data_IF_660776125891
#
_entry.id   IF_660776125891
#
_cell.length_a   1.000
_cell.length_b   1.000
_cell.length_c   1.000
_cell.angle_alpha   90.00
_cell.angle_beta   90.00
_cell.angle_gamma   90.00
#
_symmetry.space_group_name_H-M   'P 1'
#
loop_
_entity.id
_entity.type
_entity.pdbx_description
1 polymer ?
#
# COMPACT_ATOMS: atom_id res chain seq x y z
N UNK A 1 -12.40 5.14 -4.09
CA UNK A 1 -11.87 4.70 -5.27
C UNK A 1 -11.74 3.21 -4.62
N UNK A 2 -11.50 1.90 -5.22
CA UNK A 2 -11.77 0.68 -4.73
C UNK A 2 -10.95 -0.02 -4.73
N UNK A 3 -10.09 0.45 -5.39
CA UNK A 3 -8.45 -0.45 -5.73
C UNK A 3 -7.51 -0.64 -3.91
N UNK A 4 -6.66 -1.77 -4.04
CA UNK A 4 -6.31 -2.05 -2.69
C UNK A 4 -5.27 -1.28 -2.65
N UNK A 5 -5.04 -0.63 -1.78
CA UNK A 5 -3.70 0.08 -1.99
C UNK A 5 -3.05 -0.55 -0.28
N UNK A 6 -1.56 -0.27 -0.10
CA UNK A 6 -0.60 -0.42 1.10
C UNK A 6 0.21 0.88 1.29
N UNK A 7 0.09 1.17 2.49
CA UNK A 7 1.10 2.56 3.10
C UNK A 7 1.92 1.23 3.82
N UNK A 8 3.41 1.74 3.34
CA UNK A 8 4.51 0.82 4.12
C UNK A 8 5.70 1.93 4.76
N UNK A 9 5.82 1.73 5.96
CA UNK A 9 7.09 2.53 6.42
C UNK A 9 7.73 1.85 7.40
N UNK A 10 9.02 2.50 7.25
CA UNK A 10 10.49 2.17 7.98
C UNK A 10 11.00 0.67 7.37
N UNK A 11 10.64 -0.08 6.63
CA UNK A 11 11.10 -0.95 5.52
C UNK A 11 12.52 -1.51 5.92
N UNK A 12 13.60 -0.66 6.28
CA UNK A 12 14.72 -0.74 6.60
C UNK A 12 14.88 -1.32 8.09
N UNK A 13 14.11 -0.90 8.84
CA UNK A 13 14.01 -1.26 10.43
C UNK A 13 13.49 -2.31 10.87
N UNK A 14 14.31 -2.58 12.15
CA UNK A 14 13.57 -3.68 13.04
C UNK A 14 12.24 -4.32 12.97
N UNK A 15 11.47 -3.18 12.89
CA UNK A 15 9.94 -2.83 12.97
C UNK A 15 9.51 -2.09 11.98
N UNK A 16 8.61 -2.80 10.69
CA UNK A 16 8.06 -2.65 9.41
C UNK A 16 6.78 -2.35 9.84
N UNK A 17 5.93 -1.28 9.46
CA UNK A 17 4.83 -1.23 9.28
C UNK A 17 3.88 -0.99 8.25
N UNK A 18 3.33 -2.15 7.92
CA UNK A 18 2.27 -1.95 7.02
C UNK A 18 0.64 -2.13 7.48
N UNK A 19 -0.17 -1.08 7.00
CA UNK A 19 -1.47 -0.63 6.57
C UNK A 19 -1.99 -1.30 5.40
N UNK A 20 -2.85 -1.69 4.92
CA UNK A 20 -3.79 -2.33 3.89
C UNK A 20 -5.20 -1.83 4.02
N UNK A 21 -5.46 -1.73 3.05
CA UNK A 21 -7.32 -1.29 2.30
C UNK A 21 -7.23 -0.58 0.90
N UNK A 22 -8.52 -0.34 1.32
CA UNK A 22 -8.92 0.58 0.36
C UNK A 22 -8.63 2.14 0.87
N UNK A 23 -8.76 3.22 -0.01
CA UNK A 23 -7.91 4.32 0.31
C UNK A 23 -9.05 4.93 1.48
N UNK A 24 -10.56 4.54 1.57
CA UNK A 24 -11.39 5.30 2.19
C UNK A 24 -10.67 4.44 3.79
N UNK A 25 -10.89 3.15 3.55
CA UNK A 25 -10.11 2.60 4.85
C UNK A 25 -9.11 2.82 5.58
N UNK A 26 -7.71 3.20 4.81
CA UNK A 26 -6.68 3.58 5.31
C UNK A 26 -6.90 5.07 5.29
N UNK A 27 -7.82 6.04 5.18
CA UNK A 27 -8.01 7.48 5.55
C UNK A 27 -8.69 7.42 6.71
N UNK A 28 -10.21 6.68 6.80
CA UNK A 28 -10.59 6.38 8.17
C UNK A 28 -9.00 6.19 9.50
N UNK A 29 -8.23 5.39 9.13
CA UNK A 29 -7.12 5.04 10.23
C UNK A 29 -6.10 6.05 10.31
N UNK A 30 -6.15 7.15 9.42
CA UNK A 30 -5.14 8.19 9.47
C UNK A 30 -5.83 9.30 9.99
N UNK A 31 -6.86 9.42 10.02
CA UNK A 31 -8.09 10.37 10.96
C UNK A 31 -8.10 10.12 12.37
N UNK A 32 -7.95 8.65 12.56
CA UNK A 32 -7.77 8.13 14.42
C UNK A 32 -6.34 8.18 15.05
N UNK A 33 -5.28 8.33 14.15
CA UNK A 33 -4.09 7.95 13.99
C UNK A 33 -2.89 8.87 13.10
N UNK A 34 -2.45 9.45 14.02
CA UNK A 34 -1.38 10.58 13.20
C UNK A 34 -0.24 10.14 12.26
N UNK A 35 -0.45 9.80 10.96
CA UNK A 35 0.54 9.02 10.59
C UNK A 35 1.72 9.81 10.13
N UNK A 36 2.94 9.99 10.40
CA UNK A 36 4.20 10.72 10.05
C UNK A 36 5.38 10.06 9.35
N UNK A 37 5.90 11.10 8.55
CA UNK A 37 7.36 10.24 7.97
C UNK A 37 7.24 10.03 6.71
N UNK A 38 8.23 9.44 6.14
CA UNK A 38 7.90 9.14 4.79
C UNK A 38 7.56 7.57 4.44
N UNK A 39 6.59 7.45 3.39
CA UNK A 39 5.77 6.12 3.43
C UNK A 39 6.34 5.82 1.65
N UNK A 40 6.65 4.57 1.68
CA UNK A 40 5.75 3.83 0.12
C UNK A 40 4.49 3.27 0.12
N UNK A 41 3.49 3.53 -0.80
CA UNK A 41 2.63 3.79 -1.15
C UNK A 41 2.48 3.07 -2.67
N UNK A 42 2.19 1.54 -1.96
CA UNK A 42 2.19 0.48 -3.34
C UNK A 42 0.38 0.65 -3.41
N UNK A 43 0.06 0.57 -4.90
CA UNK A 43 -1.71 0.26 -5.61
C UNK A 43 -1.36 -0.71 -6.38
N UNK A 44 -2.70 -1.64 -5.83
CA UNK A 44 -3.22 -2.19 -6.90
C UNK A 44 -2.90 -1.89 -8.50
N UNK A 45 -2.25 -3.17 -9.43
CA UNK A 45 -2.55 -2.58 -10.96
C UNK A 45 -3.65 -2.84 -11.81
N UNK A 46 -4.19 -2.30 -12.59
CA UNK A 46 -5.75 -2.06 -12.99
C UNK A 46 -5.38 -3.17 -14.43
N UNK A 47 -6.81 -4.39 -14.33
CA UNK A 47 -6.55 -4.95 -15.13
C UNK A 47 -6.82 -4.40 -16.37
N UNK A 48 -6.10 -4.97 -18.02
CA UNK A 48 -5.67 -6.44 -18.21
C UNK A 48 -4.44 -6.76 -17.75
N UNK A 49 -4.20 -7.96 -17.05
CA UNK A 49 -3.02 -8.24 -17.27
C UNK A 49 -2.60 -8.57 -18.08
N UNK A 50 -1.47 -8.11 -18.88
CA UNK A 50 -0.68 -8.54 -19.92
C UNK A 50 0.40 -9.26 -19.02
N UNK A 51 -0.11 -10.65 -18.99
CA UNK A 51 0.44 -11.52 -18.38
C UNK A 51 2.05 -11.82 -19.36
N UNK A 52 2.97 -11.28 -19.04
CA UNK A 52 4.61 -11.16 -19.39
C UNK A 52 4.55 -12.63 -19.26
N UNK A 53 4.90 -12.88 -21.06
CA UNK A 53 5.12 -14.56 -20.57
C UNK A 53 6.93 -14.56 -19.45
N UNK A 54 6.88 -15.92 -19.01
CA UNK A 54 7.92 -16.59 -18.20
C UNK A 54 9.08 -16.89 -18.74
N UNK A 55 10.06 -15.73 -18.59
CA UNK A 55 11.07 -15.15 -19.58
C UNK A 55 12.39 -16.86 -18.94
N UNK A 56 11.88 -18.00 -19.64
CA UNK A 56 12.48 -19.50 -19.54
C UNK A 56 13.64 -19.39 -19.82
#
# INVERSE_FOLDING_TARGET
>A
PERQVVLARELTKKFEEFLRGTPSELQAISEKRTLKGEFVVMVEGGGAAETMPDAG
#
